data_IF_864995103841
#
_entry.id   IF_864995103841
#
_cell.length_a   1.000
_cell.length_b   1.000
_cell.length_c   1.000
_cell.angle_alpha   90.00
_cell.angle_beta   90.00
_cell.angle_gamma   90.00
#
_symmetry.space_group_name_H-M   'P 1'
#
loop_
_entity.id
_entity.type
_entity.pdbx_description
1 polymer ?
#
# COMPACT_ATOMS: atom_id res chain seq x y z
N UNK A 1 38.36 27.24 31.37
CA UNK A 1 37.22 27.96 30.18
C UNK A 1 37.04 27.08 29.35
N UNK A 2 37.99 25.96 28.28
CA UNK A 2 38.22 25.51 27.14
C UNK A 2 37.54 24.04 27.27
N UNK A 3 37.34 23.38 28.13
CA UNK A 3 37.13 22.17 28.03
C UNK A 3 34.83 21.95 27.77
N UNK A 4 34.35 22.77 28.40
CA UNK A 4 33.04 22.86 28.13
C UNK A 4 32.24 23.38 27.07
N UNK A 5 32.98 23.70 25.90
CA UNK A 5 33.22 24.05 24.47
C UNK A 5 33.12 22.29 23.76
N UNK A 6 34.18 21.65 23.92
CA UNK A 6 33.99 20.18 23.21
C UNK A 6 33.15 19.41 23.53
N UNK A 7 32.44 19.29 24.65
CA UNK A 7 31.32 18.64 24.53
C UNK A 7 29.96 18.83 23.77
N UNK A 8 30.35 20.05 23.91
CA UNK A 8 28.82 20.84 22.90
C UNK A 8 28.78 20.45 21.58
N UNK A 9 30.33 20.52 21.21
CA UNK A 9 30.42 19.62 19.35
C UNK A 9 30.29 18.56 19.26
N UNK A 10 30.29 17.63 20.17
CA UNK A 10 30.16 16.34 20.18
C UNK A 10 28.74 16.14 20.19
N UNK A 11 27.91 16.38 21.01
CA UNK A 11 26.63 16.40 21.44
C UNK A 11 25.88 16.59 20.29
N UNK A 12 26.39 17.86 18.96
CA UNK A 12 25.89 18.30 17.90
C UNK A 12 26.24 17.53 16.89
N UNK A 13 27.29 16.85 16.90
CA UNK A 13 27.74 15.79 16.08
C UNK A 13 26.70 14.35 15.80
N UNK A 14 26.81 13.64 17.49
CA UNK A 14 25.58 12.44 17.64
C UNK A 14 24.56 13.23 17.29
N UNK A 15 24.11 14.18 17.26
CA UNK A 15 22.14 14.66 17.11
C UNK A 15 22.19 14.60 16.02
N UNK A 16 23.21 14.97 14.64
CA UNK A 16 22.86 15.09 12.98
C UNK A 16 23.54 13.90 13.03
N UNK A 17 24.08 13.15 13.61
CA UNK A 17 24.44 11.31 12.88
C UNK A 17 22.94 10.68 13.26
N UNK A 18 22.43 10.78 14.17
CA UNK A 18 21.36 9.95 14.52
C UNK A 18 20.07 10.55 13.48
N UNK A 19 20.10 11.61 13.08
CA UNK A 19 19.18 12.28 12.05
C UNK A 19 19.19 11.84 10.73
N UNK A 20 20.57 11.68 10.71
CA UNK A 20 20.75 10.89 9.34
C UNK A 20 20.50 9.40 9.57
N UNK A 21 20.38 8.97 10.41
CA UNK A 21 20.57 7.45 10.43
C UNK A 21 18.74 7.08 10.23
N UNK A 22 18.08 8.16 10.80
CA UNK A 22 16.30 7.48 10.58
C UNK A 22 15.85 7.85 9.38
N UNK A 23 16.51 8.70 8.26
CA UNK A 23 15.75 8.79 6.71
C UNK A 23 15.89 7.48 6.37
N UNK A 24 15.69 6.45 6.55
CA UNK A 24 15.19 4.82 6.13
C UNK A 24 14.82 5.63 4.94
N UNK A 25 16.07 4.32 4.06
CA UNK A 25 15.44 4.68 2.77
C UNK A 25 14.27 3.87 2.70
N UNK A 26 13.01 4.50 1.63
CA UNK A 26 12.41 4.38 0.86
C UNK A 26 12.97 3.62 -0.42
N UNK A 27 12.91 2.43 -0.35
CA UNK A 27 13.58 1.05 -0.80
C UNK A 27 13.18 1.64 -2.08
N UNK A 28 13.45 2.11 -3.32
CA UNK A 28 12.76 2.63 -4.38
C UNK A 28 12.84 0.98 -5.28
N UNK A 29 12.12 0.18 -5.28
CA UNK A 29 12.09 -1.17 -5.97
C UNK A 29 13.12 -0.89 -7.52
N UNK A 30 14.46 -1.45 -7.59
CA UNK A 30 14.55 -0.85 -8.40
C UNK A 30 13.95 -2.41 -9.91
N UNK A 31 13.33 -1.11 -10.43
CA UNK A 31 13.17 -2.00 -12.15
C UNK A 31 14.63 -1.61 -12.98
N UNK A 32 15.49 -2.20 -12.80
CA UNK A 32 16.44 -2.79 -14.19
C UNK A 32 15.42 -3.28 -15.20
N UNK A 33 15.19 -1.92 -15.83
CA UNK A 33 15.09 -2.43 -17.43
C UNK A 33 16.20 -2.29 -18.08
N UNK A 34 16.50 -3.65 -18.67
CA UNK A 34 18.31 -4.20 -19.11
C UNK A 34 18.09 -4.21 -20.21
N UNK A 35 17.33 -3.56 -21.33
CA UNK A 35 17.71 -3.33 -22.07
C UNK A 35 16.76 -1.75 -22.98
N UNK A 36 17.64 -1.32 -24.45
CA UNK A 36 17.25 -0.69 -24.67
C UNK A 36 16.37 -1.33 -25.40
N UNK A 37 14.60 -0.50 -25.21
CA UNK A 37 13.39 -1.00 -26.03
C UNK A 37 12.66 -2.24 -25.38
N UNK A 38 12.73 -2.59 -24.25
CA UNK A 38 12.12 -3.60 -23.44
C UNK A 38 10.53 -2.90 -23.22
N UNK A 39 9.56 -3.04 -23.70
CA UNK A 39 8.22 -2.93 -23.74
C UNK A 39 7.87 -3.30 -22.22
N UNK A 40 7.87 -2.55 -20.62
CA UNK A 40 7.24 -3.25 -19.66
C UNK A 40 5.91 -2.72 -19.37
N UNK A 41 4.88 -4.39 -18.81
CA UNK A 41 3.59 -3.66 -18.74
C UNK A 41 3.77 -3.17 -17.13
N UNK A 42 2.81 -2.44 -17.24
CA UNK A 42 3.17 -1.39 -15.21
C UNK A 42 1.22 -1.47 -14.89
N UNK A 43 1.05 -2.24 -13.92
CA UNK A 43 0.06 -2.59 -13.08
C UNK A 43 0.17 -1.92 -11.97
N UNK A 44 -1.03 -0.47 -12.21
CA UNK A 44 -1.30 0.31 -10.55
C UNK A 44 -2.82 -0.20 -10.57
N UNK A 45 -2.98 -0.75 -9.32
CA UNK A 45 -4.08 -1.32 -8.65
C UNK A 45 -4.26 -0.77 -7.02
N UNK A 46 -5.63 0.21 -7.02
CA UNK A 46 -6.09 -0.01 -6.01
C UNK A 46 -7.56 -1.11 -5.46
N UNK A 47 -7.42 -1.71 -4.81
CA UNK A 47 -8.43 -2.61 -4.27
C UNK A 47 -9.27 -2.18 -2.50
N UNK A 48 -9.82 -1.43 -2.75
CA UNK A 48 -10.39 -0.85 -1.45
C UNK A 48 -11.86 -1.15 -1.25
N UNK A 49 -11.64 -1.69 0.26
CA UNK A 49 -12.73 -2.24 0.42
C UNK A 49 -13.41 -1.39 2.34
N UNK A 50 -14.34 -0.71 2.11
CA UNK A 50 -15.25 0.06 3.15
C UNK A 50 -16.41 -0.39 3.61
N UNK A 51 -16.98 0.04 5.04
CA UNK A 51 -18.03 -0.20 5.08
C UNK A 51 -19.26 0.52 4.30
N UNK A 52 -19.13 1.23 3.43
CA UNK A 52 -19.92 1.82 2.46
C UNK A 52 -20.04 1.02 1.37
N UNK A 53 -20.70 0.49 0.67
CA UNK A 53 -20.61 -0.18 -0.28
C UNK A 53 -20.63 1.10 -1.81
N UNK A 54 -20.66 2.37 -1.32
CA UNK A 54 -20.91 3.51 -2.63
C UNK A 54 -19.59 3.88 -2.64
N UNK A 55 -18.52 3.66 -1.76
CA UNK A 55 -17.21 4.35 -1.64
C UNK A 55 -16.61 2.74 -2.17
N UNK A 56 -16.12 1.59 -2.10
CA UNK A 56 -15.95 0.67 -2.08
C UNK A 56 -15.16 0.96 -4.12
N UNK A 57 -13.93 0.63 -3.75
CA UNK A 57 -13.00 1.22 -5.31
C UNK A 57 -12.60 0.25 -5.48
N UNK A 58 -12.63 -0.83 -6.54
CA UNK A 58 -11.91 -2.11 -6.95
C UNK A 58 -11.48 -1.24 -8.34
N UNK A 59 -10.54 -0.63 -8.92
CA UNK A 59 -9.69 0.02 -9.43
C UNK A 59 -8.58 -0.35 -10.13
N UNK A 60 -8.24 -0.80 -10.97
CA UNK A 60 -6.82 -1.09 -11.81
C UNK A 60 -6.99 -0.64 -12.97
N UNK A 61 -5.48 -0.17 -13.34
CA UNK A 61 -5.16 1.07 -14.61
C UNK A 61 -3.69 0.10 -14.90
N UNK A 62 -4.01 -0.89 -16.36
CA UNK A 62 -3.22 -1.30 -17.38
C UNK A 62 -2.25 -0.53 -17.85
N UNK A 63 -0.97 -0.38 -18.19
CA UNK A 63 -0.33 0.43 -19.02
C UNK A 63 0.86 -0.56 -18.88
N UNK A 64 1.61 -0.28 -20.33
CA UNK A 64 2.98 -0.29 -21.01
C UNK A 64 3.35 0.64 -21.01
N UNK A 65 4.86 0.55 -20.33
CA UNK A 65 6.10 1.69 -20.94
C UNK A 65 6.95 1.07 -22.52
N UNK A 66 6.94 2.05 -23.29
CA UNK A 66 7.56 2.04 -24.33
C UNK A 66 8.72 2.62 -24.58
N UNK A 67 9.53 2.71 -24.44
CA UNK A 67 11.22 3.16 -24.75
C UNK A 67 11.47 3.35 -25.64
N UNK A 68 11.43 4.59 -26.54
CA UNK A 68 12.06 4.68 -27.87
C UNK A 68 13.26 5.26 -27.41
N UNK A 69 14.12 4.94 -28.16
CA UNK A 69 15.25 5.53 -28.61
C UNK A 69 15.94 7.13 -28.89
N UNK A 70 16.25 7.95 -27.90
CA UNK A 70 16.29 9.13 -27.55
C UNK A 70 15.44 10.07 -27.40
N UNK A 71 13.95 9.36 -26.61
CA UNK A 71 13.02 10.08 -25.63
C UNK A 71 12.67 9.85 -24.82
N UNK A 72 12.02 10.23 -23.92
CA UNK A 72 11.58 9.39 -22.82
C UNK A 72 10.95 8.22 -22.75
N UNK A 73 10.57 7.63 -21.92
CA UNK A 73 9.43 6.40 -21.79
C UNK A 73 8.04 7.39 -22.10
N UNK A 74 7.32 6.46 -22.66
CA UNK A 74 5.33 6.87 -22.84
C UNK A 74 5.17 5.76 -22.11
N UNK A 75 4.01 6.31 -21.11
CA UNK A 75 2.85 5.28 -20.93
C UNK A 75 1.67 5.33 -21.67
N UNK A 76 1.42 4.13 -22.33
CA UNK A 76 0.45 3.44 -22.96
C UNK A 76 -0.78 2.87 -22.14
N UNK A 77 -1.74 3.71 -22.48
CA UNK A 77 -3.15 2.48 -21.75
C UNK A 77 -2.80 1.08 -22.57
N UNK A 78 -3.11 -0.02 -21.83
CA UNK A 78 -3.64 -1.28 -22.28
C UNK A 78 -5.37 -1.29 -22.48
N UNK A 79 -5.77 -2.18 -24.04
CA UNK A 79 -6.94 -1.51 -23.82
C UNK A 79 -7.40 -3.39 -24.15
N UNK A 80 -8.45 -4.03 -23.71
CA UNK A 80 -9.09 -5.29 -24.50
C UNK A 80 -8.27 -6.21 -23.32
N UNK A 81 -7.86 -6.17 -22.44
CA UNK A 81 -7.10 -6.72 -21.54
C UNK A 81 -8.38 -7.63 -20.70
N UNK A 82 -7.80 -8.78 -19.97
CA UNK A 82 -8.81 -9.52 -19.31
C UNK A 82 -8.57 -9.58 -18.23
N UNK A 83 -8.76 -8.61 -17.04
CA UNK A 83 -8.49 -8.74 -15.54
C UNK A 83 -9.31 -9.61 -15.08
N UNK A 84 -8.73 -10.46 -13.82
CA UNK A 84 -9.59 -11.27 -12.76
C UNK A 84 -8.53 -10.96 -11.83
N UNK A 85 -9.39 -11.23 -10.44
CA UNK A 85 -8.64 -11.50 -9.44
C UNK A 85 -9.45 -12.84 -8.92
N UNK A 86 -8.22 -13.48 -8.76
CA UNK A 86 -8.47 -14.62 -7.95
C UNK A 86 -8.13 -14.96 -6.64
N UNK A 87 -9.42 -15.98 -5.88
CA UNK A 87 -9.31 -15.89 -3.95
C UNK A 87 -9.24 -17.07 -4.01
N UNK A 88 -8.56 -17.26 -3.04
CA UNK A 88 -8.02 -18.43 -2.68
C UNK A 88 -8.12 -19.91 -3.92
N UNK A 89 -7.45 -19.53 -4.86
CA UNK A 89 -7.25 -20.05 -6.41
C UNK A 89 -8.16 -20.40 -6.69
N UNK A 90 -9.63 -20.38 -6.62
CA UNK A 90 -10.97 -20.82 -6.99
C UNK A 90 -11.59 -20.33 -7.42
N UNK A 91 -11.81 -18.50 -6.52
CA UNK A 91 -12.69 -17.75 -6.82
C UNK A 91 -12.35 -16.74 -7.69
N UNK A 92 -12.97 -16.66 -8.84
CA UNK A 92 -12.58 -15.77 -10.16
C UNK A 92 -13.75 -14.40 -10.01
N UNK A 93 -12.93 -13.06 -10.24
CA UNK A 93 -14.17 -12.11 -10.13
C UNK A 93 -13.03 -11.41 -11.18
N UNK A 94 -14.11 -11.07 -12.73
CA UNK A 94 -13.55 -10.21 -13.76
C UNK A 94 -13.60 -9.17 -13.13
N UNK A 95 -12.63 -8.17 -13.83
CA UNK A 95 -12.84 -6.76 -13.93
C UNK A 95 -13.53 -6.27 -15.65
N UNK A 96 -14.41 -5.53 -15.08
CA UNK A 96 -14.96 -4.57 -16.71
C UNK A 96 -14.16 -3.51 -17.17
N UNK A 97 -13.51 -3.14 -18.25
CA UNK A 97 -13.02 -2.47 -18.98
C UNK A 97 -13.92 -0.58 -18.34
N UNK A 98 -13.19 0.31 -18.42
CA UNK A 98 -13.86 1.89 -18.20
C UNK A 98 -13.40 3.06 -18.96
N UNK A 99 -12.37 2.12 -19.89
CA UNK A 99 -11.40 3.13 -20.85
C UNK A 99 -10.01 3.38 -20.32
N UNK A 100 -8.97 4.31 -21.15
CA UNK A 100 -8.36 4.69 -21.03
C UNK A 100 -7.12 4.16 -20.18
N UNK A 101 -7.51 2.22 -20.43
CA UNK A 101 -6.44 1.06 -19.22
C UNK A 101 -6.96 1.24 -18.06
N UNK A 102 -8.05 2.02 -17.58
CA UNK A 102 -9.06 1.70 -16.33
C UNK A 102 -9.69 0.79 -16.65
N UNK A 103 -9.59 -0.67 -15.71
CA UNK A 103 -10.83 -1.40 -15.41
C UNK A 103 -11.21 -1.72 -14.05
N UNK A 104 -12.55 -2.04 -13.73
CA UNK A 104 -13.18 -1.69 -12.54
C UNK A 104 -14.31 -2.89 -12.22
N UNK A 105 -14.08 -3.74 -11.35
CA UNK A 105 -14.72 -4.72 -10.30
C UNK A 105 -16.47 -4.37 -9.85
N UNK A 106 -17.64 -4.52 -10.59
CA UNK A 106 -18.78 -3.83 -9.68
C UNK A 106 -19.18 -4.93 -8.88
N UNK A 107 -19.76 -4.28 -7.93
CA UNK A 107 -20.34 -5.05 -6.41
C UNK A 107 -19.73 -5.67 -5.76
N UNK A 108 -18.90 -6.16 -5.47
CA UNK A 108 -18.03 -7.29 -5.05
C UNK A 108 -17.43 -7.14 -3.41
N UNK A 109 -18.19 -7.48 -2.49
CA UNK A 109 -17.58 -7.91 -1.03
C UNK A 109 -16.82 -9.04 -1.04
N UNK A 110 -15.13 -8.43 -1.68
CA UNK A 110 -14.45 -9.73 -1.88
C UNK A 110 -13.41 -9.92 -0.63
N UNK A 111 -13.11 -8.75 -0.13
CA UNK A 111 -12.05 -9.13 0.63
C UNK A 111 -12.20 -9.40 1.90
N UNK A 112 -11.94 -10.34 2.57
CA UNK A 112 -12.02 -11.15 3.87
C UNK A 112 -10.80 -11.74 4.63
N UNK A 113 -10.60 -11.30 5.57
CA UNK A 113 -9.47 -11.92 6.70
C UNK A 113 -9.24 -13.52 5.86
N UNK A 114 -7.54 -13.74 5.81
CA UNK A 114 -7.01 -15.35 5.73
C UNK A 114 -7.12 -15.32 4.34
N UNK A 115 -8.02 -15.11 3.55
CA UNK A 115 -7.99 -15.07 2.52
C UNK A 115 -6.94 -14.88 1.22
N UNK A 116 -5.99 -16.01 0.35
CA UNK A 116 -5.16 -15.74 -0.36
C UNK A 116 -5.81 -14.62 -1.78
N UNK A 117 -5.45 -13.96 -2.03
CA UNK A 117 -5.54 -12.97 -3.79
C UNK A 117 -4.44 -12.92 -4.68
N UNK A 118 -4.74 -13.13 -5.76
CA UNK A 118 -3.86 -12.86 -6.74
C UNK A 118 -4.63 -12.32 -8.28
N UNK A 119 -3.72 -11.36 -8.59
CA UNK A 119 -4.02 -10.54 -9.77
C UNK A 119 -3.80 -11.44 -10.89
N UNK A 120 -4.58 -12.08 -12.40
CA UNK A 120 -4.06 -12.08 -13.31
C UNK A 120 -4.74 -11.03 -14.59
N UNK A 121 -4.06 -11.04 -15.56
CA UNK A 121 -4.86 -10.90 -17.06
C UNK A 121 -4.87 -11.27 -18.36
N UNK A 122 -4.70 -11.27 -19.25
CA UNK A 122 -4.75 -11.72 -20.47
C UNK A 122 -4.58 -10.58 -21.36
N UNK A 123 -3.90 -10.16 -22.12
CA UNK A 123 -3.64 -9.20 -23.07
C UNK A 123 -3.24 -9.86 -24.45
N UNK A 124 -4.43 -9.86 -25.51
CA UNK A 124 -4.19 -10.80 -26.84
C UNK A 124 -3.90 -12.48 -26.33
N UNK A 125 -2.92 -12.92 -26.47
CA UNK A 125 -2.18 -14.17 -26.24
C UNK A 125 -1.24 -14.33 -24.99
N UNK A 126 -0.66 -13.20 -24.28
CA UNK A 126 0.04 -13.10 -22.99
C UNK A 126 -0.80 -13.15 -22.29
N UNK A 127 -0.36 -13.97 -21.14
CA UNK A 127 -1.12 -14.31 -19.63
C UNK A 127 -0.08 -13.47 -18.60
N UNK A 128 -0.20 -12.62 -17.80
CA UNK A 128 0.42 -12.23 -16.49
C UNK A 128 -0.86 -12.50 -15.26
N UNK A 129 0.23 -12.66 -14.24
CA UNK A 129 0.26 -13.02 -12.92
C UNK A 129 0.89 -12.80 -11.79
N UNK A 130 0.23 -12.07 -11.20
CA UNK A 130 0.63 -11.41 -9.75
C UNK A 130 1.40 -12.84 -8.94
N UNK A 131 2.16 -12.22 -7.99
CA UNK A 131 2.18 -12.83 -6.77
C UNK A 131 0.89 -12.91 -5.85
N UNK A 132 0.81 -14.14 -5.18
CA UNK A 132 -0.05 -14.22 -4.19
C UNK A 132 -0.06 -13.79 -2.95
N UNK A 133 -1.21 -12.87 -1.99
CA UNK A 133 -1.06 -12.16 -1.06
C UNK A 133 -2.08 -12.63 -0.03
N UNK A 134 -1.75 -12.82 1.23
CA UNK A 134 -3.12 -13.28 2.37
C UNK A 134 -3.03 -12.45 2.89
N UNK A 135 -4.49 -12.23 3.04
CA UNK A 135 -5.00 -10.87 4.12
C UNK A 135 -4.51 -11.15 5.65
N UNK A 136 -4.03 -10.67 6.81
CA UNK A 136 -3.96 -10.94 7.85
C UNK A 136 -4.65 -10.77 8.63
N UNK A 137 -5.13 -11.76 9.70
CA UNK A 137 -6.52 -11.71 10.59
C UNK A 137 -6.85 -10.22 10.82
N UNK A 138 -7.84 -10.03 11.03
CA UNK A 138 -8.13 -8.74 11.73
C UNK A 138 -8.00 -9.15 13.17
N UNK A 139 -7.07 -8.26 14.17
CA UNK A 139 -7.80 -8.34 15.73
C UNK A 139 -8.44 -7.75 16.28
N UNK A 140 -9.20 -8.77 17.38
CA UNK A 140 -10.47 -8.47 17.89
C UNK A 140 -10.07 -6.75 18.47
N UNK A 141 -10.99 -5.79 18.61
CA UNK A 141 -11.20 -4.58 19.56
C UNK A 141 -11.71 -5.67 20.59
N UNK A 142 -11.04 -5.65 21.61
CA UNK A 142 -11.72 -6.17 22.94
C UNK A 142 -12.82 -4.95 23.47
N UNK A 143 -11.81 -3.83 23.79
CA UNK A 143 -12.16 -2.55 24.20
C UNK A 143 -11.69 -1.30 23.46
N UNK A 144 -12.78 -0.49 23.91
CA UNK A 144 -12.23 1.06 23.54
C UNK A 144 -13.06 1.81 24.63
N UNK A 145 -12.20 2.40 25.25
CA UNK A 145 -12.08 3.17 26.95
C UNK A 145 -11.87 4.58 26.38
N UNK A 146 -12.87 5.45 27.36
CA UNK A 146 -12.26 7.33 26.80
C UNK A 146 -11.96 7.14 28.41
N UNK A 147 -10.33 7.53 28.62
CA UNK A 147 -9.73 8.15 30.06
C UNK A 147 -9.62 9.95 29.85
N UNK A 148 -10.78 10.62 31.13
CA UNK A 148 -10.39 12.20 31.01
C UNK A 148 -9.14 12.35 31.69
N UNK A 149 -8.54 12.92 31.22
CA UNK A 149 -7.59 13.71 31.79
C UNK A 149 -7.79 14.74 32.17
N UNK A 150 -7.73 14.77 33.43
CA UNK A 150 -8.41 16.10 34.21
C UNK A 150 -7.30 17.25 34.69
N UNK A 151 -6.96 18.34 33.98
CA UNK A 151 -5.43 19.28 34.37
C UNK A 151 -6.31 20.24 34.79
N UNK A 152 -5.78 20.34 36.21
CA UNK A 152 -6.20 21.58 37.19
C UNK A 152 -6.06 22.92 36.90
N UNK A 153 -5.00 23.14 35.58
CA UNK A 153 -5.20 24.64 35.09
C UNK A 153 -5.67 24.86 33.38
N UNK A 154 -5.78 23.28 32.64
CA UNK A 154 -6.40 23.41 31.17
C UNK A 154 -7.28 22.88 30.99
N UNK A 155 -8.22 23.16 29.84
CA UNK A 155 -9.00 22.14 29.56
C UNK A 155 -8.64 20.66 29.67
N UNK A 156 -9.57 20.09 30.31
CA UNK A 156 -9.57 18.46 30.08
C UNK A 156 -9.62 17.80 28.88
N UNK A 157 -8.73 17.13 28.78
CA UNK A 157 -8.76 16.07 27.83
C UNK A 157 -9.19 14.72 27.59
N UNK A 158 -9.72 14.07 27.01
CA UNK A 158 -9.94 12.69 26.64
C UNK A 158 -8.58 12.20 25.70
N UNK A 159 -8.48 10.75 26.08
CA UNK A 159 -7.41 9.98 25.03
C UNK A 159 -8.73 8.91 25.52
N UNK A 160 -8.78 8.54 24.11
CA UNK A 160 -9.57 7.40 22.94
C UNK A 160 -8.13 6.15 23.20
N UNK A 161 -8.62 4.78 23.97
CA UNK A 161 -7.76 3.89 23.97
C UNK A 161 -8.29 2.88 23.65
N UNK A 162 -7.72 2.22 22.79
CA UNK A 162 -8.10 1.19 22.13
C UNK A 162 -7.41 -0.27 22.61
N UNK A 163 -8.06 -1.23 23.11
CA UNK A 163 -7.16 -2.65 23.28
C UNK A 163 -7.37 -3.45 21.87
N UNK A 164 -6.32 -3.48 21.64
CA UNK A 164 -5.98 -4.91 20.59
C UNK A 164 -5.00 -5.59 21.03
N UNK A 165 -5.57 -6.93 21.28
CA UNK A 165 -4.64 -8.06 21.73
C UNK A 165 -3.66 -7.99 20.85
N UNK A 166 -2.89 -7.80 20.24
CA UNK A 166 -1.83 -7.58 19.33
C UNK A 166 -1.22 -8.60 19.54
N UNK A 167 -0.28 -9.87 19.11
CA UNK A 167 0.54 -10.51 19.17
C UNK A 167 1.79 -9.61 18.66
N UNK A 168 3.01 -9.64 19.37
CA UNK A 168 4.55 -8.61 19.31
C UNK A 168 4.91 -9.05 17.82
N UNK A 169 4.52 -10.38 17.38
CA UNK A 169 4.98 -10.56 15.80
C UNK A 169 4.29 -9.91 15.10
N UNK A 170 3.17 -9.38 15.04
CA UNK A 170 2.05 -9.10 13.93
C UNK A 170 1.99 -7.59 14.02
N UNK A 171 2.68 -6.92 12.96
CA UNK A 171 2.53 -5.44 12.23
C UNK A 171 1.10 -5.14 12.10
N UNK A 172 0.16 -4.74 12.34
CA UNK A 172 -0.96 -4.05 12.57
C UNK A 172 -1.10 -2.34 12.06
N UNK A 173 -2.13 -2.22 10.91
CA UNK A 173 -2.50 -0.89 10.95
C UNK A 173 -3.51 -0.52 11.46
N UNK A 174 -3.51 0.65 12.10
CA UNK A 174 -5.47 0.62 12.57
C UNK A 174 -5.81 2.21 12.38
N UNK A 175 -6.87 2.64 11.19
CA UNK A 175 -6.96 3.64 11.00
C UNK A 175 -8.38 3.90 11.68
N UNK A 176 -8.50 4.96 12.47
CA UNK A 176 -9.66 5.32 13.19
C UNK A 176 -10.83 6.36 11.80
N UNK A 177 -11.44 6.17 11.49
CA UNK A 177 -12.77 6.70 10.96
C UNK A 177 -13.61 7.17 11.78
#
# INVERSE_FOLDING_TARGET
>A
MQQAKLTSIFWLFFTFLSVFTLTTCVKDYPLRITGNGETLVVVNAILNHTQNPDIDDYRIRLTKTQSVAGQSPVEIAILNAKPELVVNEKDVYPFTEQGNGFYEMLNQTIFKTRNTYKLRFMVGNARYESGAETLPDSVPIQKVYAELKEKPTALNTFDIIVDVQDKPEVRNYYNGQ
#
